data_IF_990357632144
#
_entry.id   IF_990357632144
#
_cell.length_a   1.000
_cell.length_b   1.000
_cell.length_c   1.000
_cell.angle_alpha   90.00
_cell.angle_beta   90.00
_cell.angle_gamma   90.00
#
_symmetry.space_group_name_H-M   'P 1'
#
loop_
_entity.id
_entity.type
_entity.pdbx_description
1 polymer ?
#
# COMPACT_ATOMS: atom_id res chain seq x y z
N UNK A 1 15.30 -13.45 -48.18
CA UNK A 1 16.14 -13.14 -47.20
C UNK A 1 15.92 -11.04 -46.85
N UNK A 2 15.28 -10.53 -47.66
CA UNK A 2 14.54 -9.02 -47.74
C UNK A 2 13.23 -9.00 -46.54
N UNK A 3 12.46 -10.28 -46.84
CA UNK A 3 11.15 -10.32 -45.97
C UNK A 3 11.62 -10.40 -44.55
N UNK A 4 12.21 -11.64 -43.98
CA UNK A 4 12.49 -11.50 -42.57
C UNK A 4 13.45 -10.17 -41.89
N UNK A 5 14.08 -9.60 -42.72
CA UNK A 5 14.48 -8.24 -42.21
C UNK A 5 13.39 -7.40 -41.76
N UNK A 6 12.87 -7.40 -42.54
CA UNK A 6 11.39 -6.47 -42.28
C UNK A 6 10.45 -7.04 -40.94
N UNK A 7 10.39 -8.30 -40.66
CA UNK A 7 9.84 -8.62 -39.84
C UNK A 7 10.59 -8.62 -38.24
N UNK A 8 11.69 -9.11 -38.70
CA UNK A 8 12.88 -8.62 -37.34
C UNK A 8 12.40 -7.28 -37.23
N UNK A 9 12.43 -6.23 -38.16
CA UNK A 9 12.40 -4.78 -37.49
C UNK A 9 10.88 -4.29 -36.91
N UNK A 10 9.92 -4.96 -37.34
CA UNK A 10 8.25 -4.79 -37.04
C UNK A 10 8.54 -5.57 -35.53
N UNK A 11 8.99 -6.47 -34.70
CA UNK A 11 9.62 -7.01 -33.86
C UNK A 11 9.84 -5.64 -32.89
N UNK A 12 10.64 -5.16 -33.41
CA UNK A 12 11.70 -4.28 -32.32
C UNK A 12 10.95 -2.96 -31.83
N UNK A 13 10.07 -2.84 -32.92
CA UNK A 13 9.59 -1.26 -32.26
C UNK A 13 8.21 -1.81 -31.57
N UNK A 14 7.58 -3.01 -31.11
CA UNK A 14 6.41 -3.11 -30.39
C UNK A 14 6.97 -3.06 -28.82
N UNK A 15 8.16 -2.93 -28.47
CA UNK A 15 8.63 -3.25 -27.35
C UNK A 15 8.89 -1.48 -26.60
N UNK A 16 8.98 -0.76 -27.39
CA UNK A 16 9.33 0.85 -26.90
C UNK A 16 7.91 1.62 -26.35
N UNK A 17 6.89 1.12 -26.60
CA UNK A 17 5.83 1.43 -26.12
C UNK A 17 5.32 1.29 -24.89
N UNK A 18 6.11 0.82 -23.79
CA UNK A 18 5.62 0.31 -22.39
C UNK A 18 5.25 1.78 -21.79
N UNK A 19 4.59 2.68 -21.24
CA UNK A 19 4.67 3.67 -20.44
C UNK A 19 4.65 3.29 -19.48
N UNK A 20 5.90 3.44 -18.73
CA UNK A 20 6.62 3.41 -17.97
C UNK A 20 5.46 4.21 -16.54
N UNK A 21 4.77 3.60 -16.07
CA UNK A 21 3.96 4.39 -15.13
C UNK A 21 5.08 4.84 -14.52
N UNK A 22 5.15 6.27 -13.75
CA UNK A 22 5.52 6.66 -13.13
C UNK A 22 5.69 6.71 -11.44
N UNK A 23 5.64 5.37 -10.87
CA UNK A 23 5.04 5.18 -9.41
C UNK A 23 5.42 6.45 -8.67
N UNK A 24 6.83 7.02 -8.45
CA UNK A 24 7.60 8.10 -7.54
C UNK A 24 5.98 9.31 -7.77
N UNK A 25 5.27 9.79 -8.77
CA UNK A 25 3.97 10.65 -9.33
C UNK A 25 3.45 10.26 -7.93
N UNK A 26 2.17 9.35 -7.53
CA UNK A 26 1.89 8.40 -7.36
C UNK A 26 1.96 8.33 -5.24
N UNK A 27 3.03 8.76 -5.04
CA UNK A 27 3.29 8.61 -3.52
C UNK A 27 4.15 9.97 -3.23
N UNK A 28 3.92 10.36 -2.27
CA UNK A 28 4.39 11.06 -1.76
C UNK A 28 5.79 10.78 -0.80
N UNK A 29 7.12 11.59 -1.50
CA UNK A 29 8.18 11.52 -1.07
C UNK A 29 9.17 9.91 -1.00
N UNK A 30 10.33 9.56 -0.98
CA UNK A 30 11.28 8.67 -1.09
C UNK A 30 11.00 7.34 -0.78
N UNK A 31 10.27 6.72 -0.49
CA UNK A 31 10.52 5.55 0.85
C UNK A 31 11.19 4.70 0.10
N UNK A 32 12.15 4.18 1.05
CA UNK A 32 12.99 2.94 0.69
C UNK A 32 12.17 1.80 0.56
N UNK A 33 12.65 0.64 -0.02
CA UNK A 33 11.84 -0.62 -0.23
C UNK A 33 11.46 -1.24 0.96
N UNK A 34 13.22 -1.20 2.11
CA UNK A 34 13.24 -1.34 3.21
C UNK A 34 12.18 -0.98 4.35
N UNK A 35 12.20 0.29 4.07
CA UNK A 35 11.08 0.87 4.95
C UNK A 35 9.75 0.61 5.32
N UNK A 36 9.13 0.73 3.44
CA UNK A 36 8.02 -0.04 3.38
C UNK A 36 7.63 -1.41 3.94
N UNK A 37 8.82 -2.37 3.69
CA UNK A 37 8.25 -3.73 4.46
C UNK A 37 8.73 -3.44 5.79
N UNK A 38 9.17 -2.96 6.52
CA UNK A 38 9.35 -2.63 7.97
C UNK A 38 8.05 -1.99 8.30
N UNK A 39 7.30 -0.75 8.11
CA UNK A 39 6.30 -0.42 8.37
C UNK A 39 5.06 -1.29 8.03
N UNK A 40 4.99 -2.19 6.63
CA UNK A 40 3.83 -3.27 6.66
C UNK A 40 3.73 -4.49 7.68
N UNK A 41 5.65 -4.78 8.03
CA UNK A 41 5.56 -5.80 9.17
C UNK A 41 5.20 -5.71 10.45
N UNK A 42 5.34 -4.18 10.76
CA UNK A 42 4.67 -3.44 11.81
C UNK A 42 2.77 -3.45 12.10
N UNK A 43 2.85 -2.86 11.17
CA UNK A 43 1.09 -3.11 10.92
C UNK A 43 0.26 -4.65 10.94
N UNK A 44 1.05 -5.61 10.12
CA UNK A 44 0.56 -7.08 10.21
C UNK A 44 0.68 -7.38 11.48
N UNK A 45 1.97 -7.33 12.51
CA UNK A 45 2.14 -8.48 13.22
C UNK A 45 1.03 -7.37 14.11
N UNK A 46 0.65 -6.37 14.31
CA UNK A 46 0.08 -5.36 15.46
C UNK A 46 -1.19 -5.84 15.05
N UNK A 47 -1.81 -6.08 14.04
CA UNK A 47 -3.53 -6.40 13.70
C UNK A 47 -3.59 -8.26 13.40
N UNK A 48 -2.49 -9.30 14.15
CA UNK A 48 -2.63 -10.45 14.12
C UNK A 48 -2.77 -10.60 15.43
N UNK A 49 -2.10 -9.55 16.57
CA UNK A 49 -2.32 -9.66 17.78
C UNK A 49 -3.30 -9.11 18.22
N UNK A 50 -3.89 -7.84 17.24
CA UNK A 50 -5.01 -7.29 18.25
C UNK A 50 -6.32 -8.31 17.64
N UNK A 51 -6.51 -8.75 16.64
CA UNK A 51 -7.65 -9.52 15.64
C UNK A 51 -7.47 -11.00 15.73
N UNK A 52 -6.71 -11.81 16.24
CA UNK A 52 -6.07 -13.31 15.94
C UNK A 52 -7.27 -14.32 15.24
N UNK A 53 -8.36 -13.36 15.41
CA UNK A 53 -9.40 -14.68 14.68
C UNK A 53 -9.85 -14.45 13.08
N UNK A 54 -9.33 -13.70 12.73
CA UNK A 54 -9.17 -13.12 11.37
C UNK A 54 -7.84 -13.85 10.42
N UNK A 55 -8.52 -14.57 9.20
CA UNK A 55 -7.76 -14.82 8.45
C UNK A 55 -6.39 -13.91 7.93
N UNK A 56 -5.12 -14.41 7.89
CA UNK A 56 -3.81 -13.47 7.26
C UNK A 56 -4.25 -12.83 5.67
N UNK A 57 -4.92 -13.20 4.69
CA UNK A 57 -5.12 -12.39 3.54
C UNK A 57 -6.21 -11.07 4.14
N UNK A 58 -7.32 -10.95 5.00
CA UNK A 58 -7.23 -9.83 5.65
C UNK A 58 -6.52 -8.55 6.29
N UNK A 59 -5.75 -9.13 7.23
CA UNK A 59 -4.94 -8.21 7.48
C UNK A 59 -3.78 -7.99 6.57
N UNK A 60 -3.51 -8.52 5.47
CA UNK A 60 -2.74 -7.96 4.81
C UNK A 60 -3.05 -7.05 3.85
N UNK A 61 -4.07 -7.20 3.22
CA UNK A 61 -5.34 -5.98 2.73
C UNK A 61 -5.25 -5.32 3.36
N UNK A 62 -5.48 -5.14 4.78
CA UNK A 62 -5.59 -4.25 5.82
C UNK A 62 -4.17 -3.15 5.64
N UNK A 63 -2.91 -4.01 5.91
CA UNK A 63 -1.85 -3.27 5.64
C UNK A 63 -1.28 -2.31 4.43
N UNK A 64 -1.56 -3.02 3.12
CA UNK A 64 -1.66 -3.05 2.00
C UNK A 64 -2.26 -1.60 1.73
N UNK A 65 -3.39 -1.26 1.95
CA UNK A 65 -4.37 0.01 2.52
C UNK A 65 -3.91 1.08 3.64
N UNK A 66 -3.62 0.69 4.24
CA UNK A 66 -2.98 1.41 5.38
C UNK A 66 -1.31 2.38 4.70
N UNK A 67 -1.23 1.17 4.80
CA UNK A 67 1.01 1.71 3.98
C UNK A 67 0.75 2.47 2.30
N UNK A 68 -0.25 2.03 1.68
CA UNK A 68 -0.16 3.06 0.21
C UNK A 68 -1.08 4.66 0.72
N UNK A 69 -1.70 4.28 1.30
CA UNK A 69 -2.37 6.25 2.24
C UNK A 69 -1.25 6.71 2.84
N UNK A 70 -0.65 6.03 3.62
CA UNK A 70 0.32 6.62 4.31
C UNK A 70 1.74 7.29 4.11
N UNK A 71 2.07 6.64 2.68
CA UNK A 71 3.01 7.09 1.46
C UNK A 71 2.07 7.94 0.84
N UNK A 72 1.15 8.05 0.45
CA UNK A 72 0.30 9.20 -0.20
C UNK A 72 0.61 10.80 0.69
N UNK A 73 0.72 10.43 1.73
CA UNK A 73 0.43 11.74 2.43
C UNK A 73 1.36 12.22 3.08
N UNK A 74 2.60 11.18 3.49
CA UNK A 74 3.46 11.67 4.24
C UNK A 74 4.82 11.11 3.00
N UNK A 75 5.93 12.03 2.91
CA UNK A 75 7.28 11.86 2.71
C UNK A 75 8.37 11.12 4.12
N UNK A 76 9.20 10.26 3.59
CA UNK A 76 10.36 9.52 4.42
C UNK A 76 10.76 10.60 5.55
N UNK A 77 11.41 11.97 5.01
CA UNK A 77 11.37 13.00 6.08
C UNK A 77 10.54 13.98 6.62
N UNK A 78 9.12 13.63 6.35
CA UNK A 78 7.49 14.25 6.79
C UNK A 78 7.45 13.33 8.14
N UNK A 79 7.80 11.83 8.25
CA UNK A 79 7.80 10.90 8.95
C UNK A 79 8.57 11.33 10.77
N UNK A 80 9.81 11.79 10.23
CA UNK A 80 10.80 12.08 11.80
C UNK A 80 10.47 13.34 12.05
N UNK A 81 9.93 14.33 11.07
CA UNK A 81 9.39 15.85 11.75
C UNK A 81 8.44 15.74 12.32
N UNK A 82 6.90 14.31 11.94
CA UNK A 82 6.10 14.43 12.67
C UNK A 82 5.85 14.16 14.14
N UNK A 83 4.92 14.75 14.93
CA UNK A 83 5.25 14.54 16.73
C UNK A 83 4.48 12.95 16.68
N UNK A 84 4.71 12.45 17.88
CA UNK A 84 3.86 11.13 18.03
C UNK A 84 2.21 10.67 18.47
N UNK A 85 1.89 11.70 18.74
CA UNK A 85 0.76 12.70 18.95
C UNK A 85 0.02 12.44 17.78
N UNK A 86 0.39 13.20 16.70
CA UNK A 86 0.07 13.58 14.93
C UNK A 86 -0.17 12.30 14.14
N UNK A 87 0.86 11.51 14.31
CA UNK A 87 1.20 10.27 13.98
C UNK A 87 0.01 8.98 14.61
N UNK A 88 -0.20 8.71 15.87
CA UNK A 88 -1.24 7.98 15.67
C UNK A 88 -2.44 8.17 15.82
N UNK A 89 -2.80 9.24 15.92
CA UNK A 89 -4.46 9.82 15.40
C UNK A 89 -4.36 9.34 13.91
N UNK A 90 -3.34 9.84 13.22
CA UNK A 90 -3.03 9.64 10.94
C UNK A 90 -3.56 8.42 11.22
N UNK A 91 -2.80 7.30 12.39
CA UNK A 91 -2.64 5.99 11.96
C UNK A 91 -4.27 5.12 12.25
N UNK A 92 -4.27 5.86 13.60
CA UNK A 92 -6.43 5.30 14.03
C UNK A 92 -7.07 6.12 12.77
N UNK A 93 -7.05 7.20 11.90
CA UNK A 93 -8.16 7.46 10.88
C UNK A 93 -8.04 6.46 10.03
N UNK A 94 -6.48 6.32 9.46
CA UNK A 94 -6.11 5.33 8.19
C UNK A 94 -6.90 4.26 8.30
N UNK A 95 -6.77 2.98 9.59
CA UNK A 95 -7.06 2.20 9.81
C UNK A 95 -8.53 2.20 9.69
N UNK A 96 -9.53 3.56 10.84
CA UNK A 96 -10.98 2.88 10.23
C UNK A 96 -11.19 3.48 8.59
N UNK A 97 -10.59 4.45 7.68
CA UNK A 97 -10.90 4.54 6.29
C UNK A 97 -10.61 3.41 5.61
N UNK A 98 -9.43 2.31 6.02
CA UNK A 98 -9.61 0.89 4.94
C UNK A 98 -10.17 0.13 5.39
N UNK A 99 -10.63 0.00 6.96
CA UNK A 99 -11.66 -0.97 7.18
C UNK A 99 -12.94 -0.57 6.46
N UNK A 100 -13.10 0.43 6.45
CA UNK A 100 -14.64 0.88 6.28
C UNK A 100 -14.54 0.70 4.26
N UNK A 101 -13.45 1.19 3.62
CA UNK A 101 -12.92 0.78 1.85
C UNK A 101 -13.24 -1.18 1.98
N UNK A 102 -12.64 -1.73 2.50
CA UNK A 102 -12.34 -3.16 2.07
C UNK A 102 -13.00 -3.85 3.04
N UNK A 103 -14.63 -3.17 3.70
CA UNK A 103 -15.27 -4.11 4.42
C UNK A 103 -14.59 -4.88 5.76
N UNK A 104 -13.51 -4.60 5.66
CA UNK A 104 -12.75 -5.85 6.78
C UNK A 104 -12.84 -5.06 8.42
N UNK A 105 -13.71 -4.13 9.02
CA UNK A 105 -14.12 -3.83 9.94
C UNK A 105 -15.26 -5.15 10.66
N UNK A 106 -14.45 -4.99 12.06
CA UNK A 106 -15.34 -5.96 13.20
C UNK A 106 -16.70 -5.05 13.16
N UNK A 107 -18.17 -5.35 12.23
CA UNK A 107 -19.02 -5.39 12.71
C UNK A 107 -19.18 -6.09 13.87
N UNK A 108 -19.23 -5.65 14.73
CA UNK A 108 -19.59 -6.84 16.52
C UNK A 108 -21.18 -6.89 16.17
N UNK A 109 -21.41 -8.26 15.61
CA UNK A 109 -22.95 -8.28 15.59
C UNK A 109 -23.95 -7.64 16.86
N UNK A 110 -24.51 -6.45 16.12
CA UNK A 110 -25.59 -5.67 16.74
C UNK A 110 -25.90 -6.61 18.29
N UNK A 111 -25.75 -6.24 19.33
CA UNK A 111 -25.98 -7.00 20.55
C UNK A 111 -28.21 -7.70 20.40
N UNK A 112 -27.72 -8.85 20.21
CA UNK A 112 -29.18 -9.04 20.39
C UNK A 112 -30.04 -8.33 21.40
N UNK A 113 -30.67 -7.53 21.14
CA UNK A 113 -31.64 -6.58 22.01
C UNK A 113 -32.67 -8.15 22.85
#
# INVERSE_FOLDING_TARGET
MRLISLILLVFITSCTNVKTIDVRKRFSGDHTTFKIREMWAICYQARIRAMPFFPPPIHMQQCDCMIDKSRETYSDSDYKSVGQEKLTKFYERLHQECEKELGTGLKLPADPA
#
